data_IF_259024766993
#
_entry.id   IF_259024766993
#
_cell.length_a   1.000
_cell.length_b   1.000
_cell.length_c   1.000
_cell.angle_alpha   90.00
_cell.angle_beta   90.00
_cell.angle_gamma   90.00
#
_symmetry.space_group_name_H-M   'P 1'
#
loop_
_entity.id
_entity.type
_entity.pdbx_description
1 polymer ?
#
# COMPACT_ATOMS: atom_id res chain seq x y z
N UNK A 1 30.94 3.23 6.09
CA UNK A 1 30.08 4.52 5.99
C UNK A 1 29.57 5.22 6.88
N UNK A 2 29.95 6.10 6.87
CA UNK A 2 28.77 6.78 8.66
C UNK A 2 27.38 6.79 8.02
N UNK A 3 26.93 6.43 8.97
CA UNK A 3 24.98 6.16 8.66
C UNK A 3 24.87 7.53 9.33
N UNK A 4 25.24 8.40 10.05
CA UNK A 4 25.25 9.57 10.90
C UNK A 4 24.85 10.35 9.50
N UNK A 5 25.42 10.54 8.85
CA UNK A 5 25.52 11.48 7.92
C UNK A 5 24.75 12.11 7.23
N UNK A 6 23.51 10.61 6.40
CA UNK A 6 22.22 10.17 5.91
C UNK A 6 21.01 10.49 6.60
N UNK A 7 21.23 10.31 7.94
CA UNK A 7 20.39 10.40 9.25
C UNK A 7 19.80 12.27 9.60
N UNK A 8 21.55 12.63 9.80
CA UNK A 8 21.66 14.35 9.78
C UNK A 8 20.78 14.92 8.54
N UNK A 9 21.07 14.49 7.23
CA UNK A 9 20.08 14.67 6.13
C UNK A 9 18.55 14.86 6.05
N UNK A 10 18.36 13.43 6.58
CA UNK A 10 16.89 13.55 6.51
C UNK A 10 16.39 14.38 7.37
N UNK A 11 16.94 15.12 8.44
CA UNK A 11 16.36 15.91 9.49
C UNK A 11 15.95 17.52 9.10
N UNK A 12 16.79 17.64 7.54
CA UNK A 12 17.11 19.08 6.86
C UNK A 12 15.65 18.92 5.88
N UNK A 13 15.23 20.18 6.19
CA UNK A 13 14.22 20.71 4.82
C UNK A 13 13.92 20.20 3.46
N UNK A 14 15.27 19.90 3.22
CA UNK A 14 15.49 19.07 2.03
C UNK A 14 15.71 17.96 1.82
N UNK A 15 16.04 17.08 2.78
CA UNK A 15 15.48 15.44 2.85
C UNK A 15 14.45 15.40 2.93
N UNK A 16 13.69 16.30 3.68
CA UNK A 16 12.26 15.91 3.78
C UNK A 16 11.55 16.62 2.46
N UNK A 17 11.66 17.44 1.73
CA UNK A 17 11.25 17.87 -0.09
C UNK A 17 12.05 16.24 -0.40
N UNK A 18 12.89 15.80 -0.31
CA UNK A 18 13.38 14.80 -1.24
C UNK A 18 12.51 13.34 -1.16
N UNK A 19 12.47 13.07 0.35
CA UNK A 19 10.85 12.31 0.65
C UNK A 19 10.07 11.97 0.40
N UNK A 20 9.12 13.41 0.17
CA UNK A 20 7.74 13.82 -1.00
C UNK A 20 8.34 13.26 -2.24
N UNK A 21 9.42 13.78 -2.56
CA UNK A 21 9.38 13.53 -3.85
C UNK A 21 9.56 11.77 -4.56
N UNK A 22 9.99 11.13 -3.93
CA UNK A 22 10.53 10.22 -3.73
C UNK A 22 8.68 8.95 -3.62
N UNK A 23 7.93 9.65 -2.56
CA UNK A 23 6.85 8.48 -2.20
C UNK A 23 5.98 9.16 -3.54
N UNK A 24 5.84 10.49 -4.30
CA UNK A 24 4.54 10.65 -5.43
C UNK A 24 5.27 10.14 -6.44
N UNK A 25 6.64 9.90 -6.74
CA UNK A 25 7.71 8.88 -7.88
C UNK A 25 7.16 7.37 -7.49
N UNK A 26 7.16 6.88 -6.32
CA UNK A 26 6.51 5.46 -6.20
C UNK A 26 5.07 5.16 -6.23
N UNK A 27 4.34 6.27 -7.07
CA UNK A 27 2.94 6.49 -6.38
C UNK A 27 2.40 6.99 -7.74
N UNK A 28 3.36 7.62 -8.99
CA UNK A 28 3.37 7.87 -10.37
C UNK A 28 4.04 7.30 -11.16
N UNK A 29 4.62 6.23 -10.84
CA UNK A 29 6.00 5.39 -11.71
C UNK A 29 5.99 4.38 -10.65
N UNK A 30 5.47 3.90 -10.08
CA UNK A 30 5.67 2.38 -9.22
C UNK A 30 4.75 1.09 -9.65
N UNK A 31 5.13 -0.24 -9.76
CA UNK A 31 4.16 -0.61 -10.51
C UNK A 31 2.88 -0.86 -9.65
N UNK A 32 1.48 -0.66 -10.72
CA UNK A 32 0.24 -1.04 -10.25
C UNK A 32 0.48 -1.86 -9.18
N UNK A 33 0.07 -1.79 -7.72
CA UNK A 33 -0.62 -2.36 -7.13
C UNK A 33 -1.59 -3.58 -7.60
N UNK A 34 -1.31 -4.59 -7.99
CA UNK A 34 -1.77 -5.72 -8.26
C UNK A 34 -2.71 -5.97 -7.18
N UNK A 35 -3.98 -5.87 -7.91
CA UNK A 35 -5.32 -6.84 -7.21
C UNK A 35 -6.18 -5.74 -6.44
N UNK A 36 -5.91 -4.26 -6.72
CA UNK A 36 -6.42 -3.36 -6.04
C UNK A 36 -7.75 -2.98 -7.13
N UNK A 37 -7.26 -2.97 -8.04
CA UNK A 37 -8.25 -2.36 -9.49
C UNK A 37 -9.69 -2.64 -9.72
N UNK A 38 -9.77 -3.97 -9.07
CA UNK A 38 -11.72 -4.52 -9.68
C UNK A 38 -12.57 -3.79 -8.56
N UNK A 39 -13.45 -2.52 -9.58
CA UNK A 39 -14.01 -2.09 -8.71
C UNK A 39 -15.36 -2.97 -7.75
N UNK A 40 -15.99 -2.88 -6.34
CA UNK A 40 -16.36 -4.17 -5.95
C UNK A 40 -17.78 -4.83 -6.50
N UNK A 41 -17.86 -3.85 -7.60
CA UNK A 41 -19.20 -3.59 -8.58
C UNK A 41 -18.97 -4.80 -9.77
N UNK A 42 -17.65 -5.04 -10.18
CA UNK A 42 -17.38 -5.70 -11.22
C UNK A 42 -17.20 -7.37 -10.42
N UNK A 43 -16.72 -7.44 -9.20
CA UNK A 43 -16.03 -8.99 -8.38
C UNK A 43 -17.45 -9.51 -8.19
N UNK A 44 -17.20 -10.83 -8.57
CA UNK A 44 -18.33 -11.60 -8.28
C UNK A 44 -18.98 -11.96 -6.87
N UNK A 45 -19.90 -12.16 -6.44
CA UNK A 45 -20.04 -12.42 -4.78
C UNK A 45 -18.76 -13.21 -3.93
N UNK A 46 -18.24 -14.94 -4.61
CA UNK A 46 -17.02 -15.31 -4.34
C UNK A 46 -15.65 -14.60 -4.10
N UNK A 47 -15.54 -13.53 -4.88
CA UNK A 47 -14.39 -12.64 -5.01
C UNK A 47 -14.25 -11.81 -3.83
N UNK A 48 -15.95 -11.54 -3.63
CA UNK A 48 -16.18 -10.07 -2.75
C UNK A 48 -15.88 -11.06 -1.09
N UNK A 49 -16.17 -12.05 -1.16
CA UNK A 49 -16.06 -12.71 -0.48
C UNK A 49 -15.11 -13.09 0.76
N UNK A 50 -14.06 -13.63 -0.59
CA UNK A 50 -12.55 -13.80 -0.81
C UNK A 50 -11.49 -12.57 -0.02
N UNK A 51 -11.99 -11.25 -0.65
CA UNK A 51 -11.42 -10.20 -0.48
C UNK A 51 -11.60 -9.77 1.65
N UNK A 52 -12.66 -10.16 1.48
CA UNK A 52 -13.68 -9.50 3.13
C UNK A 52 -13.03 -10.28 3.92
N UNK A 53 -12.81 -11.68 3.70
CA UNK A 53 -12.15 -12.68 4.51
C UNK A 53 -10.28 -12.58 4.86
N UNK A 54 -9.42 -11.97 3.32
CA UNK A 54 -8.70 -11.91 3.68
C UNK A 54 -7.99 -10.52 4.54
N UNK A 55 -9.25 -9.38 4.61
CA UNK A 55 -9.30 -7.77 5.39
C UNK A 55 -9.62 -7.87 6.29
N UNK A 56 -10.03 -9.42 6.90
CA UNK A 56 -11.41 -9.48 8.36
C UNK A 56 -10.41 -10.16 8.97
N UNK A 57 -9.23 -10.64 8.84
CA UNK A 57 -8.51 -12.13 8.99
C UNK A 57 -9.30 -12.89 9.65
N UNK A 58 -11.29 -12.68 9.48
CA UNK A 58 -12.31 -13.57 10.35
C UNK A 58 -13.03 -14.89 9.26
N UNK A 59 -12.85 -15.62 9.39
CA UNK A 59 -13.24 -17.30 8.81
C UNK A 59 -15.12 -17.13 8.97
N UNK A 60 -15.46 -16.71 7.85
CA UNK A 60 -16.53 -15.81 8.21
C UNK A 60 -17.10 -17.81 7.41
N UNK A 61 -17.57 -18.28 8.75
CA UNK A 61 -18.21 -19.47 8.42
C UNK A 61 -20.17 -19.66 9.07
N UNK A 62 -20.63 -19.43 7.35
CA UNK A 62 -22.15 -19.49 7.69
C UNK A 62 -22.45 -20.97 8.11
N UNK A 63 -23.54 -20.42 9.47
CA UNK A 63 -24.02 -21.43 9.85
C UNK A 63 -25.17 -22.51 9.27
N UNK A 64 -25.48 -23.52 8.72
CA UNK A 64 -26.37 -23.94 7.58
C UNK A 64 -27.74 -24.55 8.81
#
# INVERSE_FOLDING_TARGET
MNDDSLEEFRQTSTGWALEQEMEIAAEVYGPEPKGLHTPPSECSDEELLERYRSLSGFDLKWET
#
